data_IF_622013852052
#
_entry.id   IF_622013852052
#
_cell.length_a   1.000
_cell.length_b   1.000
_cell.length_c   1.000
_cell.angle_alpha   90.00
_cell.angle_beta   90.00
_cell.angle_gamma   90.00
#
_symmetry.space_group_name_H-M   'P 1'
#
loop_
_entity.id
_entity.type
_entity.pdbx_description
1 polymer ?
#
# COMPACT_ATOMS: atom_id res chain seq x y z
N UNK A 1 25.46 -30.88 8.04
CA UNK A 1 25.87 -29.51 8.56
C UNK A 1 24.64 -28.35 7.80
N UNK A 2 23.81 -28.03 8.12
CA UNK A 2 23.09 -27.24 6.84
C UNK A 2 23.79 -25.77 6.77
N UNK A 3 24.61 -25.25 6.19
CA UNK A 3 25.43 -23.99 6.00
C UNK A 3 24.17 -23.02 6.50
N UNK A 4 24.28 -21.97 7.66
CA UNK A 4 23.44 -21.08 7.71
C UNK A 4 23.39 -20.28 6.47
N UNK A 5 22.52 -19.65 6.10
CA UNK A 5 21.94 -18.54 5.09
C UNK A 5 22.31 -17.56 5.75
N UNK A 6 23.14 -16.34 5.11
CA UNK A 6 23.47 -15.37 5.68
C UNK A 6 22.32 -14.54 5.75
N UNK A 7 21.77 -14.46 7.13
CA UNK A 7 20.92 -13.62 7.22
C UNK A 7 21.26 -12.01 7.37
N UNK A 8 20.53 -11.24 6.74
CA UNK A 8 20.79 -10.23 6.83
C UNK A 8 20.68 -9.03 7.99
N UNK A 9 21.38 -8.69 8.24
CA UNK A 9 20.69 -8.16 9.57
C UNK A 9 19.57 -7.21 10.03
N UNK A 10 18.61 -7.82 10.46
CA UNK A 10 17.20 -7.00 10.74
C UNK A 10 17.07 -6.35 11.97
N UNK A 11 15.94 -5.10 11.80
CA UNK A 11 15.50 -4.57 12.92
C UNK A 11 14.43 -5.15 13.46
N UNK A 12 14.49 -5.78 14.57
CA UNK A 12 13.05 -6.42 15.14
C UNK A 12 12.66 -5.62 16.20
N UNK A 13 11.71 -5.29 16.38
CA UNK A 13 10.50 -4.70 17.17
C UNK A 13 9.74 -5.70 18.23
N UNK A 14 10.03 -5.91 18.82
CA UNK A 14 9.56 -6.51 20.21
C UNK A 14 8.94 -5.72 21.03
N UNK A 15 7.33 -6.30 21.19
CA UNK A 15 6.55 -5.81 21.56
C UNK A 15 5.84 -6.27 22.68
N UNK A 16 6.47 -6.59 23.58
CA UNK A 16 5.42 -7.83 24.99
C UNK A 16 5.65 -6.54 26.33
N UNK A 17 4.97 -7.01 27.41
CA UNK A 17 4.93 -6.23 28.67
C UNK A 17 6.08 -7.09 29.86
N UNK A 18 6.57 -8.39 29.58
CA UNK A 18 7.27 -9.01 30.11
C UNK A 18 8.75 -8.63 29.70
N UNK A 19 9.55 -8.10 30.89
CA UNK A 19 10.78 -7.66 30.83
C UNK A 19 11.98 -9.18 30.72
N UNK A 20 11.58 -9.79 31.49
CA UNK A 20 12.18 -11.02 31.21
C UNK A 20 12.28 -11.44 29.96
N UNK A 21 11.21 -11.61 29.25
CA UNK A 21 11.05 -12.91 28.35
C UNK A 21 11.56 -11.15 26.95
N UNK A 22 11.08 -10.65 26.93
CA UNK A 22 11.57 -8.89 26.20
C UNK A 22 13.29 -9.08 26.04
N UNK A 23 13.96 -9.31 27.50
CA UNK A 23 15.32 -9.36 27.70
C UNK A 23 15.67 -10.93 26.78
N UNK A 24 14.73 -11.72 27.12
CA UNK A 24 15.53 -13.37 26.87
C UNK A 24 15.51 -13.41 25.00
N UNK A 25 14.25 -13.25 24.79
CA UNK A 25 14.13 -12.94 23.15
C UNK A 25 15.53 -11.81 22.53
N UNK A 26 15.78 -10.52 23.35
CA UNK A 26 16.85 -10.15 22.70
C UNK A 26 17.80 -10.42 22.46
N UNK A 27 18.25 -11.13 23.28
CA UNK A 27 19.97 -12.09 23.61
C UNK A 27 19.74 -12.83 22.11
N UNK A 28 18.57 -13.85 21.77
CA UNK A 28 18.29 -14.89 21.36
C UNK A 28 18.58 -14.37 20.02
N UNK A 29 17.91 -13.44 19.50
CA UNK A 29 17.80 -12.27 18.24
C UNK A 29 19.12 -11.85 17.62
N UNK A 30 19.90 -11.37 18.58
CA UNK A 30 21.43 -10.81 18.83
C UNK A 30 22.47 -12.09 18.24
N UNK A 31 22.27 -13.18 19.09
CA UNK A 31 23.10 -14.32 19.12
C UNK A 31 23.08 -14.49 17.17
N UNK A 32 21.76 -14.67 17.13
CA UNK A 32 21.40 -14.96 15.59
C UNK A 32 21.66 -13.53 14.82
N UNK A 33 21.97 -12.56 14.80
CA UNK A 33 22.41 -11.57 14.42
C UNK A 33 22.18 -10.18 14.17
N UNK A 34 20.72 -10.34 14.32
CA UNK A 34 18.93 -9.38 14.60
C UNK A 34 19.90 -8.45 15.62
N UNK A 35 19.30 -6.86 14.99
CA UNK A 35 19.34 -5.60 16.34
C UNK A 35 17.60 -5.75 16.85
N UNK A 36 17.63 -6.39 18.02
CA UNK A 36 16.44 -6.16 19.13
C UNK A 36 16.17 -4.95 18.90
N UNK A 37 14.82 -4.39 19.20
CA UNK A 37 14.47 -2.72 19.33
C UNK A 37 13.12 -3.40 20.43
N UNK A 38 13.05 -3.31 21.54
CA UNK A 38 12.20 -3.66 22.71
C UNK A 38 11.13 -2.20 22.73
N UNK A 39 9.82 -2.42 22.86
CA UNK A 39 8.72 -1.42 22.71
C UNK A 39 7.86 -2.24 24.22
N UNK A 40 7.30 -0.89 24.76
CA UNK A 40 6.56 -1.27 26.35
C UNK A 40 4.97 -1.14 26.14
N UNK A 41 4.64 -1.88 26.27
CA UNK A 41 2.87 -1.79 26.73
C UNK A 41 1.71 -1.67 26.28
N UNK A 42 1.78 -0.58 24.91
CA UNK A 42 0.69 -0.29 24.56
C UNK A 42 0.90 0.18 22.76
N UNK A 43 -0.63 -0.47 22.35
CA UNK A 43 -0.71 -0.15 20.33
C UNK A 43 -0.06 0.83 19.93
N UNK A 44 -0.56 2.49 20.84
CA UNK A 44 0.21 3.58 20.47
C UNK A 44 1.80 3.77 20.07
N UNK A 45 2.29 3.57 21.30
CA UNK A 45 3.53 3.03 21.15
C UNK A 45 4.33 2.64 20.08
N UNK A 46 3.40 1.16 20.47
CA UNK A 46 4.03 0.19 19.27
C UNK A 46 3.92 1.01 17.64
N UNK A 47 2.65 1.76 17.28
CA UNK A 47 2.87 2.46 16.47
C UNK A 47 3.58 3.53 16.02
N UNK A 48 3.91 4.29 17.28
CA UNK A 48 4.87 5.31 16.94
C UNK A 48 5.98 4.71 16.78
N UNK A 49 6.66 3.84 17.48
CA UNK A 49 7.74 3.24 17.62
C UNK A 49 8.29 3.01 15.90
N UNK A 50 7.46 1.96 15.50
CA UNK A 50 7.17 0.79 13.91
C UNK A 50 7.32 2.40 12.98
N UNK A 51 6.58 3.44 13.19
CA UNK A 51 6.79 4.72 12.06
C UNK A 51 8.10 5.19 12.19
N UNK A 52 9.02 5.19 13.36
CA UNK A 52 10.08 6.05 13.74
C UNK A 52 11.55 5.66 13.51
N UNK A 53 11.27 3.96 13.99
CA UNK A 53 12.48 3.39 13.86
C UNK A 53 12.75 2.69 12.44
N UNK A 54 11.40 2.39 11.75
CA UNK A 54 11.14 1.60 10.31
C UNK A 54 11.86 0.06 10.85
N UNK A 55 11.63 -0.35 11.76
CA UNK A 55 11.91 -1.98 11.94
C UNK A 55 11.33 -3.25 10.62
N UNK A 56 12.27 -4.33 10.17
CA UNK A 56 12.12 -4.93 8.98
C UNK A 56 11.07 -6.11 9.46
N UNK A 57 10.76 -6.07 10.70
CA UNK A 57 9.70 -7.04 11.40
C UNK A 57 9.45 -6.96 12.95
N UNK A 58 8.15 -6.83 13.24
CA UNK A 58 7.26 -7.07 14.68
C UNK A 58 7.51 -7.98 15.02
N UNK A 59 7.24 -8.55 16.35
CA UNK A 59 7.22 -9.63 16.89
C UNK A 59 6.14 -8.70 18.43
N UNK A 60 4.74 -9.31 18.32
CA UNK A 60 3.88 -9.31 19.22
C UNK A 60 3.83 -10.43 20.12
N UNK A 61 3.76 -10.05 21.49
CA UNK A 61 2.87 -10.90 22.33
C UNK A 61 1.78 -10.84 22.34
N UNK A 62 0.59 -12.14 22.11
CA UNK A 62 -0.40 -11.72 22.74
C UNK A 62 -1.23 -11.70 23.95
N UNK A 63 -0.62 -12.19 24.81
CA UNK A 63 -0.80 -12.22 26.16
C UNK A 63 -0.65 -11.03 27.05
N UNK A 64 -1.03 -9.55 26.54
CA UNK A 64 -0.81 -8.32 27.51
C UNK A 64 -2.36 -7.87 27.93
N UNK A 65 -2.20 -7.90 29.48
CA UNK A 65 -3.85 -7.59 30.31
C UNK A 65 -4.23 -6.30 29.81
N UNK A 66 -3.63 -5.56 29.63
CA UNK A 66 -4.16 -4.36 29.21
C UNK A 66 -4.19 -3.92 27.49
N UNK A 67 -4.06 -4.33 26.51
CA UNK A 67 -4.32 -4.36 25.08
C UNK A 67 -4.11 -5.63 24.18
N UNK A 68 -4.99 -6.01 23.60
CA UNK A 68 -5.04 -7.48 23.31
C UNK A 68 -4.18 -7.33 22.02
N UNK A 69 -2.68 -8.24 21.55
CA UNK A 69 -2.01 -8.12 20.55
C UNK A 69 -2.15 -8.58 19.44
N UNK A 70 -3.61 -8.46 19.09
CA UNK A 70 -3.85 -8.88 17.75
C UNK A 70 -4.48 -7.28 17.83
N UNK A 71 -4.89 -6.82 18.34
CA UNK A 71 -5.21 -5.07 18.43
C UNK A 71 -4.17 -4.43 18.10
N UNK A 72 -2.69 -4.81 18.81
CA UNK A 72 -1.43 -4.16 18.57
C UNK A 72 -1.21 -4.20 17.28
N UNK A 73 -1.06 -5.85 16.39
CA UNK A 73 -0.93 -5.69 15.47
C UNK A 73 -1.65 -5.05 14.50
N UNK A 74 -3.12 -5.30 14.21
CA UNK A 74 -4.04 -4.42 13.51
C UNK A 74 -3.83 -3.07 13.09
N UNK A 75 -3.54 -2.41 14.61
CA UNK A 75 -2.89 -1.04 14.83
C UNK A 75 -1.97 -0.81 13.94
N UNK A 76 -0.65 -1.75 13.68
CA UNK A 76 0.60 -1.31 12.92
C UNK A 76 0.20 -2.05 11.34
N UNK A 77 -0.34 -2.85 11.29
CA UNK A 77 -0.60 -2.91 10.17
C UNK A 77 -1.63 -2.02 9.11
N UNK A 78 -2.28 -1.10 9.52
CA UNK A 78 -3.11 -0.43 9.52
C UNK A 78 -2.13 0.87 8.60
N UNK A 79 -1.18 1.26 9.25
CA UNK A 79 -0.23 2.31 8.51
C UNK A 79 0.95 1.48 8.05
N UNK A 80 1.07 0.47 8.26
CA UNK A 80 2.28 -0.22 7.73
C UNK A 80 2.31 -1.64 7.20
N UNK A 81 3.10 -1.67 6.07
CA UNK A 81 3.16 -2.68 5.21
C UNK A 81 4.48 -3.44 6.04
N UNK A 82 4.41 -4.40 6.91
CA UNK A 82 5.71 -4.96 7.47
C UNK A 82 4.98 -6.39 7.94
N UNK A 83 6.06 -7.27 7.90
CA UNK A 83 5.71 -8.74 8.60
C UNK A 83 5.42 -8.68 10.46
N UNK A 84 4.35 -9.07 10.53
CA UNK A 84 4.25 -9.21 12.32
C UNK A 84 4.09 -11.13 12.57
N UNK A 85 4.68 -11.05 13.36
CA UNK A 85 5.12 -12.23 14.40
C UNK A 85 4.16 -12.37 15.11
N UNK A 86 3.13 -13.44 16.01
CA UNK A 86 2.89 -12.99 17.03
C UNK A 86 3.38 -14.49 18.02
N UNK A 87 3.43 -14.49 19.42
CA UNK A 87 3.89 -15.08 20.01
C UNK A 87 2.71 -15.19 21.29
N UNK A 88 2.24 -16.61 21.73
CA UNK A 88 1.21 -16.82 23.06
C UNK A 88 1.74 -18.00 23.57
N UNK A 89 1.28 -18.27 24.32
CA UNK A 89 1.59 -18.95 25.67
C UNK A 89 0.39 -20.47 25.08
N UNK A 90 -1.08 -19.84 24.58
CA UNK A 90 -2.06 -20.45 23.98
C UNK A 90 -2.40 -20.67 22.70
N UNK A 91 -2.38 -21.74 21.84
CA UNK A 91 -2.84 -21.24 20.74
C UNK A 91 -4.24 -22.20 20.58
N UNK A 92 -4.76 -20.83 20.64
CA UNK A 92 -6.46 -21.29 20.20
C UNK A 92 -6.94 -21.24 18.71
N UNK A 93 -7.68 -22.14 18.32
CA UNK A 93 -8.36 -22.28 16.64
C UNK A 93 -8.64 -20.55 16.47
N UNK A 94 -9.36 -20.11 17.58
CA UNK A 94 -10.09 -18.56 17.30
C UNK A 94 -8.97 -17.53 17.09
N UNK A 95 -8.02 -17.74 17.81
CA UNK A 95 -7.06 -16.75 17.66
C UNK A 95 -6.08 -17.21 16.00
N UNK A 96 -6.11 -17.93 15.81
CA UNK A 96 -5.00 -18.41 14.37
C UNK A 96 -5.98 -17.98 13.18
N UNK A 97 -7.34 -18.18 13.64
CA UNK A 97 -8.20 -17.68 12.20
C UNK A 97 -8.02 -15.89 12.03
N UNK A 98 -8.78 -15.41 13.55
CA UNK A 98 -8.44 -13.82 13.38
C UNK A 98 -6.80 -13.37 13.17
N UNK A 99 -5.66 -14.44 13.64
CA UNK A 99 -4.82 -13.79 12.49
C UNK A 99 -4.56 -13.64 11.07
N UNK A 100 -5.39 -14.45 10.81
CA UNK A 100 -4.80 -15.05 9.21
C UNK A 100 -5.87 -13.99 8.26
N UNK A 101 -7.01 -13.91 9.04
CA UNK A 101 -7.56 -12.29 8.50
C UNK A 101 -6.96 -11.31 8.84
N UNK A 102 -6.03 -10.85 9.51
CA UNK A 102 -5.38 -9.67 9.73
C UNK A 102 -4.03 -9.62 8.70
N UNK A 103 -3.72 -10.99 7.96
CA UNK A 103 -2.78 -10.58 7.80
C UNK A 103 -1.11 -10.92 8.12
N UNK A 104 -1.71 -11.73 9.14
CA UNK A 104 -0.29 -12.10 10.26
C UNK A 104 0.44 -12.83 9.47
N UNK A 105 1.92 -12.75 9.56
CA UNK A 105 3.00 -13.86 8.84
C UNK A 105 3.40 -14.82 9.26
N UNK A 106 3.14 -14.65 10.79
CA UNK A 106 3.24 -16.29 11.58
C UNK A 106 3.08 -16.04 12.83
N UNK A 107 2.86 -17.07 13.54
CA UNK A 107 3.25 -16.92 15.02
C UNK A 107 3.95 -18.48 15.61
N UNK A 108 4.20 -18.38 17.11
CA UNK A 108 4.84 -18.94 17.94
C UNK A 108 4.34 -19.57 19.10
N UNK A 109 4.28 -20.55 19.36
CA UNK A 109 4.31 -21.18 20.72
C UNK A 109 5.58 -20.81 21.98
N UNK A 110 4.79 -20.08 23.25
CA UNK A 110 5.76 -20.51 23.87
C UNK A 110 6.16 -21.33 24.97
N UNK A 111 7.16 -22.63 25.25
CA UNK A 111 8.28 -21.52 25.42
C UNK A 111 9.31 -21.39 23.61
N UNK A 112 9.82 -20.08 23.75
CA UNK A 112 10.33 -20.12 22.65
C UNK A 112 12.14 -20.20 22.04
N UNK A 113 12.17 -21.17 21.43
CA UNK A 113 14.01 -21.55 21.20
C UNK A 113 14.67 -20.65 20.15
N UNK A 114 15.80 -20.91 20.26
CA UNK A 114 16.60 -20.27 18.84
C UNK A 114 16.17 -20.65 17.39
N UNK A 115 16.13 -21.78 17.56
CA UNK A 115 15.54 -22.29 16.09
C UNK A 115 14.60 -21.94 15.50
N UNK A 116 12.90 -22.12 16.31
CA UNK A 116 11.95 -21.54 16.49
C UNK A 116 12.07 -19.80 16.07
N UNK A 117 12.48 -19.42 16.72
CA UNK A 117 12.71 -17.83 16.03
C UNK A 117 13.33 -17.50 14.80
N UNK A 118 14.33 -18.65 14.87
CA UNK A 118 15.07 -18.30 13.20
C UNK A 118 14.31 -18.78 11.85
N UNK A 119 13.49 -20.01 12.58
CA UNK A 119 12.64 -20.50 11.49
C UNK A 119 11.76 -19.70 10.93
N UNK A 120 11.30 -19.15 11.65
CA UNK A 120 9.33 -18.15 11.45
C UNK A 120 10.01 -16.79 11.08
N UNK A 121 11.30 -16.14 11.64
CA UNK A 121 11.64 -14.67 11.21
C UNK A 121 11.88 -15.47 9.50
N UNK A 122 12.73 -15.96 8.82
CA UNK A 122 13.33 -16.55 7.67
C UNK A 122 11.53 -16.80 6.80
N UNK A 123 10.72 -17.22 7.55
CA UNK A 123 9.38 -17.42 6.77
C UNK A 123 8.72 -16.82 6.49
N UNK A 124 8.46 -15.56 7.87
CA UNK A 124 7.65 -14.27 7.45
C UNK A 124 8.03 -13.60 6.69
N UNK A 125 9.66 -13.04 6.48
CA UNK A 125 10.28 -12.44 5.69
C UNK A 125 9.99 -12.64 4.93
N UNK A 126 10.42 -14.06 4.00
CA UNK A 126 9.90 -14.64 2.87
C UNK A 126 8.57 -14.52 1.90
N UNK A 127 7.60 -14.52 2.83
CA UNK A 127 6.49 -14.78 2.65
C UNK A 127 5.93 -12.71 2.34
N UNK A 128 6.46 -12.32 3.41
CA UNK A 128 6.36 -11.22 2.99
C UNK A 128 6.82 -10.27 1.97
N UNK A 129 7.96 -10.66 1.58
CA UNK A 129 8.58 -9.98 0.36
C UNK A 129 7.96 -10.36 -1.11
N UNK A 130 7.56 -12.12 -1.15
CA UNK A 130 6.55 -12.31 -2.10
C UNK A 130 5.25 -12.02 -2.22
N UNK A 131 4.70 -11.15 -1.12
CA UNK A 131 3.23 -10.66 -1.58
C UNK A 131 3.48 -9.35 -1.86
N UNK A 132 5.10 -8.83 -1.17
CA UNK A 132 5.18 -7.02 -2.17
C UNK A 132 5.12 -7.48 -3.35
N UNK A 133 6.29 -8.04 -4.15
CA UNK A 133 6.42 -8.55 -5.44
C UNK A 133 5.03 -9.02 -5.86
N UNK A 134 3.68 -9.57 -5.55
CA UNK A 134 2.50 -9.59 -6.23
C UNK A 134 2.03 -8.52 -6.01
N UNK A 135 1.94 -7.82 -5.33
CA UNK A 135 1.49 -6.29 -4.63
C UNK A 135 1.99 -5.29 -5.93
N UNK A 136 3.32 -5.26 -6.16
CA UNK A 136 3.92 -4.59 -7.48
C UNK A 136 3.14 -5.07 -8.64
N UNK A 137 3.30 -5.85 -8.68
CA UNK A 137 3.16 -6.44 -9.81
C UNK A 137 1.99 -6.08 -10.75
N UNK A 138 0.54 -6.24 -9.43
CA UNK A 138 -0.55 -6.04 -9.94
C UNK A 138 -0.73 -4.28 -9.95
N UNK A 139 0.02 -3.80 -9.03
CA UNK A 139 -0.30 -2.22 -9.11
C UNK A 139 0.50 -1.31 -10.59
N UNK A 140 1.42 -2.33 -11.10
CA UNK A 140 2.07 -2.30 -12.78
C UNK A 140 1.33 -2.48 -13.60
N UNK A 141 0.29 -3.98 -13.53
CA UNK A 141 -0.22 -4.37 -14.54
C UNK A 141 -1.94 -2.95 -14.32
N UNK A 142 -2.32 -2.46 -13.65
CA UNK A 142 -3.47 -1.73 -12.99
C UNK A 142 -2.95 -0.52 -14.00
N UNK A 143 -1.45 -0.10 -13.53
CA UNK A 143 -1.20 1.36 -14.06
C UNK A 143 -1.05 0.96 -15.69
N UNK A 144 -0.20 0.53 -16.48
CA UNK A 144 -0.30 -0.05 -18.00
C UNK A 144 -1.90 -0.12 -18.25
N UNK A 145 -2.81 -0.81 -17.38
CA UNK A 145 -4.37 -0.66 -18.43
C UNK A 145 -4.97 0.90 -18.70
N UNK A 146 -4.50 1.43 -16.81
CA UNK A 146 -4.81 3.12 -17.35
C UNK A 146 -4.72 3.47 -18.08
N UNK A 147 -3.15 3.76 -18.46
CA UNK A 147 -2.23 4.42 -19.36
C UNK A 147 -2.78 4.53 -21.00
N UNK A 148 -3.37 2.94 -21.11
CA UNK A 148 -3.37 2.65 -22.66
C UNK A 148 -5.01 3.45 -22.38
N UNK A 149 -5.95 3.05 -21.36
CA UNK A 149 -7.09 3.27 -21.51
C UNK A 149 -7.05 4.76 -21.85
N UNK A 150 -6.42 5.83 -21.16
CA UNK A 150 -5.98 7.27 -20.88
C UNK A 150 -5.93 7.74 -22.59
N UNK A 151 -5.39 6.84 -23.05
CA UNK A 151 -4.42 7.51 -24.29
C UNK A 151 -5.60 7.04 -25.46
N UNK A 152 -6.32 5.85 -25.66
CA UNK A 152 -7.42 5.76 -26.50
C UNK A 152 -8.44 6.58 -26.58
N UNK A 153 -8.69 7.23 -25.15
CA UNK A 153 -10.02 8.51 -24.76
C UNK A 153 -9.29 9.39 -25.03
N UNK A 154 -7.82 10.04 -24.93
CA UNK A 154 -7.57 11.50 -25.77
C UNK A 154 -7.29 11.31 -27.66
N UNK A 155 -6.99 9.82 -27.89
CA UNK A 155 -7.17 10.01 -29.28
C UNK A 155 -8.71 10.29 -30.03
N UNK A 156 -9.47 9.65 -28.94
CA UNK A 156 -11.10 9.64 -29.90
C UNK A 156 -11.27 10.88 -29.63
N UNK A 157 -10.94 11.82 -28.73
CA UNK A 157 -11.19 12.97 -28.30
C UNK A 157 -10.63 14.13 -29.41
N UNK A 158 -9.03 13.62 -29.80
CA UNK A 158 -8.83 14.39 -31.28
C UNK A 158 -9.11 14.49 -32.20
N UNK A 159 -9.39 13.18 -32.52
CA UNK A 159 -10.35 12.78 -34.04
C UNK A 159 -11.74 13.51 -33.98
N UNK A 160 -12.32 13.07 -33.47
CA UNK A 160 -13.71 14.10 -32.81
C UNK A 160 -13.47 15.39 -33.40
N UNK A 161 -12.81 15.97 -32.77
CA UNK A 161 -12.39 17.62 -32.43
C UNK A 161 -11.83 18.25 -33.96
N UNK A 162 -10.85 17.48 -34.45
CA UNK A 162 -9.40 18.08 -35.34
C UNK A 162 -10.10 17.18 -36.88
N UNK A 163 -11.07 16.04 -36.37
CA UNK A 163 -11.71 15.46 -37.87
C UNK A 163 -9.99 14.44 -38.80
N UNK A 164 -9.60 14.11 -37.58
CA UNK A 164 -7.87 13.83 -37.95
C UNK A 164 -7.50 11.64 -37.67
N UNK A 165 -7.06 11.44 -38.85
CA UNK A 165 -7.31 9.96 -38.30
C UNK A 165 -6.39 9.38 -37.31
N UNK A 166 -6.34 8.41 -36.94
CA UNK A 166 -6.14 7.75 -35.48
C UNK A 166 -4.78 7.76 -35.03
N UNK A 167 -4.22 7.00 -36.08
CA UNK A 167 -2.78 7.44 -36.27
C UNK A 167 -1.93 8.84 -35.89
N UNK A 168 -2.80 10.22 -36.92
CA UNK A 168 -2.21 11.66 -37.03
C UNK A 168 -2.52 11.45 -35.31
N UNK A 169 -3.59 11.60 -34.72
CA UNK A 169 -4.07 11.58 -32.95
C UNK A 169 -2.98 10.93 -32.21
N UNK A 170 -2.61 9.95 -32.07
CA UNK A 170 -1.52 9.37 -31.60
C UNK A 170 0.11 9.88 -31.49
N UNK A 171 0.72 10.28 -33.12
CA UNK A 171 1.92 10.95 -33.17
C UNK A 171 1.56 12.33 -32.28
N UNK A 172 0.47 13.21 -32.38
CA UNK A 172 0.29 14.20 -31.91
C UNK A 172 0.30 14.22 -30.41
N UNK A 173 -0.21 13.29 -29.85
CA UNK A 173 0.15 12.60 -28.08
C UNK A 173 1.63 12.27 -27.91
N UNK A 174 2.15 11.69 -28.69
CA UNK A 174 3.80 11.23 -28.41
C UNK A 174 4.61 12.27 -29.00
N UNK A 175 4.44 13.40 -29.57
CA UNK A 175 5.20 14.64 -29.88
C UNK A 175 5.01 15.73 -28.77
N UNK A 176 3.96 15.70 -27.91
CA UNK A 176 3.77 16.15 -26.68
C UNK A 176 4.43 15.99 -25.94
N UNK A 177 3.95 14.59 -25.60
CA UNK A 177 5.43 13.77 -24.49
C UNK A 177 6.41 14.20 -24.73
N UNK A 178 7.33 13.67 -25.92
CA UNK A 178 8.66 14.03 -26.09
C UNK A 178 8.98 15.17 -25.49
N UNK A 179 8.24 16.59 -26.23
CA UNK A 179 8.93 17.77 -26.38
C UNK A 179 8.60 18.67 -25.12
N UNK A 180 7.70 18.01 -24.40
CA UNK A 180 7.48 18.49 -22.52
C UNK A 180 8.34 17.79 -22.19
N UNK A 181 8.79 16.32 -22.59
CA UNK A 181 9.27 15.64 -21.22
C UNK A 181 8.19 15.11 -20.29
N UNK A 182 7.08 14.62 -20.49
CA UNK A 182 5.81 14.72 -19.80
C UNK A 182 5.38 12.91 -20.44
N UNK A 183 5.30 12.65 -19.24
CA UNK A 183 4.69 10.87 -19.50
C UNK A 183 2.97 10.69 -20.62
N UNK A 184 2.96 10.49 -21.45
CA UNK A 184 2.07 10.20 -22.17
C UNK A 184 0.52 9.87 -21.73
N UNK A 185 0.69 9.38 -20.54
CA UNK A 185 -0.79 9.50 -19.71
C UNK A 185 -1.24 10.93 -18.67
N UNK A 186 -0.38 11.83 -18.26
CA UNK A 186 -0.49 12.87 -18.34
C UNK A 186 -1.29 14.00 -18.94
N UNK A 187 -0.30 13.40 -20.17
CA UNK A 187 -0.94 14.06 -21.50
C UNK A 187 -2.42 14.06 -22.07
N UNK A 188 -2.55 12.91 -22.03
CA UNK A 188 -3.62 12.15 -22.16
C UNK A 188 -4.99 12.89 -21.17
N UNK A 189 -4.49 12.57 -20.37
CA UNK A 189 -4.81 13.33 -19.17
C UNK A 189 -5.54 14.59 -18.82
N UNK A 190 -4.90 15.66 -19.32
CA UNK A 190 -4.72 16.70 -19.88
C UNK A 190 -5.99 16.93 -20.92
N UNK A 191 -5.65 16.26 -22.00
CA UNK A 191 -6.20 16.50 -22.93
C UNK A 191 -7.77 16.52 -23.03
N UNK A 192 -8.18 15.03 -22.12
CA UNK A 192 -9.55 14.93 -21.98
C UNK A 192 -9.87 16.09 -20.84
N UNK A 193 -9.01 16.37 -19.63
CA UNK A 193 -9.67 17.10 -18.92
C UNK A 193 -10.27 18.40 -19.53
N UNK A 194 -9.15 19.33 -20.42
CA UNK A 194 -9.59 20.58 -21.32
C UNK A 194 -11.17 20.02 -21.86
N UNK A 195 -10.52 19.19 -22.36
CA UNK A 195 -12.53 18.85 -23.60
C UNK A 195 -13.48 19.19 -22.63
N UNK A 196 -13.83 18.24 -21.72
CA UNK A 196 -14.91 18.29 -20.98
C UNK A 196 -14.76 19.84 -20.29
N UNK A 197 -14.12 20.70 -20.00
CA UNK A 197 -14.34 22.18 -19.81
C UNK A 197 -14.53 22.60 -20.87
N UNK A 198 -14.24 22.33 -21.99
CA UNK A 198 -14.87 23.30 -23.27
C UNK A 198 -16.58 22.61 -23.48
N UNK A 199 -17.30 21.77 -23.40
CA UNK A 199 -17.87 20.64 -23.57
C UNK A 199 -18.93 21.69 -22.42
N UNK A 200 -18.79 21.92 -21.07
CA UNK A 200 -19.60 22.43 -20.38
C UNK A 200 -19.55 23.69 -20.72
N UNK A 201 -18.76 24.45 -21.09
CA UNK A 201 -18.84 25.71 -21.47
C UNK A 201 -19.71 26.31 -22.64
N UNK A 202 -19.94 25.37 -23.75
CA UNK A 202 -20.58 25.22 -24.65
C UNK A 202 -22.17 25.45 -24.25
N UNK A 203 -22.53 24.00 -23.52
CA UNK A 203 -23.99 23.59 -23.25
C UNK A 203 -24.22 24.84 -22.25
N UNK A 204 -23.42 25.57 -21.29
CA UNK A 204 -23.90 26.62 -20.32
C UNK A 204 -24.23 27.76 -21.26
N UNK A 205 -23.47 28.01 -22.29
CA UNK A 205 -23.73 29.30 -23.45
C UNK A 205 -24.88 29.30 -24.19
N UNK A 206 -25.58 28.02 -24.78
CA UNK A 206 -26.78 27.51 -25.51
C UNK A 206 -27.99 27.67 -24.82
N UNK A 207 -27.82 26.95 -23.49
CA UNK A 207 -28.99 27.70 -22.55
C UNK A 207 -29.12 29.07 -22.40
N UNK A 208 -27.97 29.65 -22.00
CA UNK A 208 -28.38 30.99 -21.69
C UNK A 208 -28.36 32.18 -22.50
N UNK A 209 -28.63 31.70 -24.09
CA UNK A 209 -28.93 32.03 -25.38
C UNK A 209 -30.79 31.80 -25.36
N UNK A 210 -30.72 30.70 -25.08
CA UNK A 210 -32.19 30.13 -25.46
C UNK A 210 -33.08 30.61 -23.94
N UNK A 211 -32.66 31.06 -23.02
CA UNK A 211 -32.90 32.18 -22.13
C UNK A 211 -33.59 33.29 -22.28
N UNK A 212 -32.68 34.20 -23.44
CA UNK A 212 -32.63 35.32 -23.73
C UNK A 212 -33.53 35.55 -24.96
N UNK A 213 -33.52 34.62 -25.97
CA UNK A 213 -34.30 34.25 -27.02
C UNK A 213 -35.77 34.40 -26.36
N UNK A 214 -36.31 33.25 -25.23
CA UNK A 214 -37.23 33.30 -24.95
C UNK A 214 -37.80 34.70 -24.10
N UNK A 215 -37.04 35.28 -23.47
CA UNK A 215 -37.38 36.93 -23.06
C UNK A 215 -37.90 37.92 -23.79
N UNK A 216 -36.80 37.90 -24.86
CA UNK A 216 -37.56 39.08 -25.85
C UNK A 216 -38.75 38.87 -26.79
N UNK A 217 -38.89 37.83 -27.15
CA UNK A 217 -40.09 37.18 -27.53
C UNK A 217 -41.96 37.35 -26.80
N UNK A 218 -41.49 37.78 -25.32
CA UNK A 218 -42.18 38.53 -24.78
C UNK A 218 -42.59 39.48 -23.77
N UNK A 219 -41.29 40.64 -24.63
CA UNK A 219 -41.58 41.63 -24.68
C UNK A 219 -42.67 42.50 -25.90
N UNK A 220 -42.88 41.89 -27.05
CA UNK A 220 -43.17 42.14 -28.19
C UNK A 220 -45.07 41.88 -28.02
N UNK A 221 -45.40 40.92 -27.23
CA UNK A 221 -46.88 41.33 -27.36
C UNK A 221 -47.31 42.23 -25.72
#
# INVERSE_FOLDING_TARGET
>A
MIEALPMERLKILLVSEDRCESLSLSAMLQNLGHTPITCAHDVSEAVSKTSALSPDLVVVDVTMDDCCGLQTASGILEQHALPIVLITSFIEPELIDQADALGISGYMAKPISQKDIQSVLVLARSRFRYLQSLRSEILDLKNMMRTRKLIEQAKGLLMERESIPEAEAFKRIQCMSRNQNIPMAAISEAIIMTDKLTHKTKVNKNRSRERRDCAQERSQE
#
